data_IF_815365927528
#
_entry.id   IF_815365927528
#
_cell.length_a   1.000
_cell.length_b   1.000
_cell.length_c   1.000
_cell.angle_alpha   90.00
_cell.angle_beta   90.00
_cell.angle_gamma   90.00
#
_symmetry.space_group_name_H-M   'P 1'
#
loop_
_entity.id
_entity.type
_entity.pdbx_description
1 polymer ?
#
# COMPACT_ATOMS: atom_id res chain seq x y z
N UNK A 1 -16.42 8.18 -41.62
CA UNK A 1 -16.90 6.94 -40.23
C UNK A 1 -15.95 7.83 -38.67
N UNK A 2 -14.77 8.96 -38.90
CA UNK A 2 -14.43 9.08 -38.24
C UNK A 2 -14.28 9.71 -36.45
N UNK A 3 -15.70 10.18 -36.39
CA UNK A 3 -16.34 11.07 -35.40
C UNK A 3 -16.66 9.80 -34.20
N UNK A 4 -16.94 9.11 -34.60
CA UNK A 4 -17.77 7.72 -33.82
C UNK A 4 -16.52 7.09 -33.50
N UNK A 5 -15.18 6.89 -33.57
CA UNK A 5 -13.91 6.38 -33.03
C UNK A 5 -13.59 7.57 -32.22
N UNK A 6 -13.42 8.23 -32.57
CA UNK A 6 -13.04 9.34 -31.49
C UNK A 6 -13.72 9.82 -29.94
N UNK A 7 -15.52 9.66 -30.77
CA UNK A 7 -16.36 9.66 -29.00
C UNK A 7 -16.16 8.28 -28.44
N UNK A 8 -15.58 7.10 -28.93
CA UNK A 8 -15.43 6.05 -28.21
C UNK A 8 -13.98 5.76 -27.60
N UNK A 9 -12.87 6.83 -28.09
CA UNK A 9 -11.50 6.86 -27.40
C UNK A 9 -11.68 7.60 -26.50
N UNK A 10 -13.11 8.95 -26.19
CA UNK A 10 -13.08 9.57 -25.22
C UNK A 10 -13.86 9.35 -23.86
N UNK A 11 -14.65 8.76 -24.10
CA UNK A 11 -15.70 7.67 -23.20
C UNK A 11 -14.25 6.65 -23.09
N UNK A 12 -13.76 5.81 -23.40
CA UNK A 12 -12.73 4.66 -23.20
C UNK A 12 -11.57 5.84 -21.99
N UNK A 13 -11.53 7.30 -22.32
CA UNK A 13 -10.38 7.78 -21.73
C UNK A 13 -10.69 8.54 -20.37
N UNK A 14 -12.01 8.36 -19.96
CA UNK A 14 -12.88 8.84 -19.17
C UNK A 14 -12.76 8.44 -18.23
N UNK A 15 -13.60 6.69 -18.84
CA UNK A 15 -13.74 5.80 -17.41
C UNK A 15 -12.34 4.91 -16.97
N UNK A 16 -10.92 5.11 -17.54
CA UNK A 16 -9.74 4.81 -17.76
C UNK A 16 -9.47 5.53 -16.02
N UNK A 17 -9.90 7.03 -16.26
CA UNK A 17 -9.33 7.79 -15.39
C UNK A 17 -10.08 7.82 -14.31
N UNK A 18 -11.26 7.39 -14.49
CA UNK A 18 -12.35 7.42 -13.17
C UNK A 18 -11.85 6.10 -12.60
N UNK A 19 -11.92 5.07 -13.04
CA UNK A 19 -11.14 3.81 -13.05
C UNK A 19 -9.70 4.01 -11.31
N UNK A 20 -8.47 4.99 -12.15
CA UNK A 20 -7.56 4.98 -11.31
C UNK A 20 -7.74 5.89 -10.67
N UNK A 21 -8.31 6.85 -10.33
CA UNK A 21 -9.22 7.77 -9.34
C UNK A 21 -9.72 6.64 -7.89
N UNK A 22 -10.82 5.93 -8.20
CA UNK A 22 -11.01 5.24 -7.54
C UNK A 22 -9.93 4.05 -7.19
N UNK A 23 -9.05 3.40 -7.53
CA UNK A 23 -7.65 2.66 -7.51
C UNK A 23 -6.56 3.63 -6.27
N UNK A 24 -6.79 5.25 -6.48
CA UNK A 24 -5.97 5.75 -5.91
C UNK A 24 -6.99 5.95 -4.35
N UNK A 25 -8.08 6.28 -4.54
CA UNK A 25 -8.73 6.33 -3.06
C UNK A 25 -8.85 5.08 -2.17
N UNK A 26 -8.67 3.95 -3.20
CA UNK A 26 -8.66 2.84 -2.00
C UNK A 26 -7.48 2.58 -1.37
N UNK A 27 -6.02 3.13 -1.83
CA UNK A 27 -4.58 3.01 -0.96
C UNK A 27 -4.84 3.97 -0.01
N UNK A 28 -5.58 4.69 -0.21
CA UNK A 28 -6.02 5.38 1.26
C UNK A 28 -7.09 5.20 2.40
N UNK A 29 -8.30 4.16 1.54
CA UNK A 29 -8.89 3.54 2.51
C UNK A 29 -8.13 2.25 2.80
N UNK A 30 -6.93 1.63 2.30
CA UNK A 30 -5.91 0.35 2.65
C UNK A 30 -4.78 1.39 3.78
N UNK A 31 -5.04 2.34 3.97
CA UNK A 31 -3.78 2.75 5.15
C UNK A 31 -5.03 3.18 6.17
N UNK A 32 -6.34 3.58 5.99
CA UNK A 32 -7.11 3.57 6.91
C UNK A 32 -7.62 2.70 7.60
N UNK A 33 -7.14 1.41 7.13
CA UNK A 33 -8.02 -0.04 7.74
C UNK A 33 -6.39 -0.67 8.47
N UNK A 34 -5.51 -0.42 7.76
CA UNK A 34 -4.76 -0.70 8.65
C UNK A 34 -4.57 0.11 9.77
N UNK A 35 -4.61 1.11 10.03
CA UNK A 35 -4.72 2.43 11.02
C UNK A 35 -5.67 1.89 12.27
N UNK A 36 -6.52 1.45 12.10
CA UNK A 36 -7.63 1.39 12.99
C UNK A 36 -7.72 -0.48 13.24
N UNK A 37 -6.88 -1.21 12.59
CA UNK A 37 -6.68 -2.44 13.02
C UNK A 37 -5.34 -2.52 14.23
N UNK A 38 -4.58 -2.01 13.50
CA UNK A 38 -3.34 -1.89 14.34
C UNK A 38 -3.83 -1.20 15.79
N UNK A 39 -4.57 0.10 15.86
CA UNK A 39 -5.27 0.40 17.02
C UNK A 39 -5.40 -0.64 18.03
N UNK A 40 -6.83 -1.27 17.71
CA UNK A 40 -7.59 -2.54 17.65
C UNK A 40 -6.82 -3.23 18.13
N UNK A 41 -5.93 -3.76 17.75
CA UNK A 41 -4.70 -4.59 18.37
C UNK A 41 -4.32 -4.51 19.51
N UNK A 42 -3.56 -3.42 19.57
CA UNK A 42 -2.83 -2.58 20.98
C UNK A 42 -3.70 -2.17 22.07
N UNK A 43 -5.30 -1.82 21.60
CA UNK A 43 -5.73 -1.83 22.66
C UNK A 43 -6.51 -3.11 23.21
N UNK A 44 -6.51 -3.93 22.67
CA UNK A 44 -6.67 -5.31 23.11
C UNK A 44 -5.18 -6.44 23.36
N UNK A 45 -4.32 -5.47 23.09
CA UNK A 45 -3.00 -6.15 24.17
C UNK A 45 -2.96 -5.85 25.33
N UNK A 46 -3.36 -4.45 25.49
CA UNK A 46 -3.89 -3.23 26.67
C UNK A 46 -4.84 -3.86 27.64
N UNK A 47 -6.00 -4.03 27.11
CA UNK A 47 -7.17 -4.58 28.42
C UNK A 47 -7.16 -6.09 28.80
N UNK A 48 -5.92 -6.72 28.13
CA UNK A 48 -5.55 -8.28 28.47
C UNK A 48 -4.45 -8.37 29.42
N UNK A 49 -4.20 -7.07 29.83
CA UNK A 49 -2.89 -7.18 30.87
C UNK A 49 -3.13 -8.10 32.23
N UNK A 50 -1.81 -8.80 31.93
CA UNK A 50 -2.17 -9.92 33.12
C UNK A 50 -2.35 -9.47 34.81
N UNK A 51 -3.78 -9.83 35.27
CA UNK A 51 -4.42 -9.47 36.26
C UNK A 51 -4.65 -10.90 37.42
N UNK A 52 -4.79 -11.02 38.46
CA UNK A 52 -5.06 -11.95 38.95
C UNK A 52 -6.21 -12.82 38.60
N UNK A 53 -6.26 -13.92 37.75
CA UNK A 53 -7.28 -14.69 36.75
C UNK A 53 -7.49 -14.68 35.50
N UNK A 54 -6.13 -14.15 34.97
CA UNK A 54 -5.72 -14.20 33.35
C UNK A 54 -5.64 -16.11 32.85
N UNK A 55 -6.50 -16.72 32.72
CA UNK A 55 -6.09 -17.93 31.56
C UNK A 55 -5.84 -18.20 30.76
N UNK A 56 -4.92 -18.89 29.98
CA UNK A 56 -4.63 -18.62 29.36
C UNK A 56 -4.82 -18.61 27.69
N UNK A 57 -4.95 -16.79 27.52
CA UNK A 57 -5.57 -16.24 26.61
C UNK A 57 -4.14 -16.03 26.04
N UNK A 58 -4.24 -16.22 24.47
CA UNK A 58 -3.35 -16.66 23.52
C UNK A 58 -2.83 -15.69 23.28
N UNK A 59 -1.95 -15.34 24.15
CA UNK A 59 -1.49 -13.58 23.30
C UNK A 59 -0.26 -13.46 22.37
N UNK A 60 0.46 -14.81 22.40
CA UNK A 60 0.76 -15.26 21.36
C UNK A 60 0.98 -14.67 19.58
N UNK A 61 -1.01 -15.42 19.70
CA UNK A 61 -1.96 -14.97 18.25
C UNK A 61 -2.40 -13.56 18.25
N UNK A 62 -2.53 -12.95 19.26
CA UNK A 62 -2.71 -10.98 18.91
C UNK A 62 -1.50 -10.85 18.39
N UNK A 63 -0.09 -11.01 18.77
CA UNK A 63 1.17 -10.54 18.32
C UNK A 63 0.74 -10.23 16.72
N UNK A 64 0.77 -11.84 16.46
CA UNK A 64 0.86 -11.74 15.12
C UNK A 64 -0.16 -10.76 14.45
N UNK A 65 -1.63 -10.67 14.70
CA UNK A 65 -2.50 -9.77 14.54
C UNK A 65 -1.61 -8.38 14.07
N UNK A 66 -0.06 -7.79 14.14
CA UNK A 66 0.41 -6.89 13.41
C UNK A 66 1.06 -6.94 12.50
N UNK A 67 1.66 -7.96 12.36
CA UNK A 67 2.55 -8.01 10.82
C UNK A 67 1.63 -8.78 9.64
N UNK A 68 0.65 -9.59 10.28
CA UNK A 68 -0.48 -9.88 9.36
C UNK A 68 -1.05 -8.48 8.88
N UNK A 69 -1.54 -7.77 10.02
CA UNK A 69 -2.16 -6.34 9.01
C UNK A 69 -1.03 -5.61 8.26
N UNK A 70 -0.02 -5.90 8.55
CA UNK A 70 0.97 -4.78 7.53
C UNK A 70 1.12 -5.67 6.18
N UNK A 71 0.80 -7.01 6.43
CA UNK A 71 0.87 -8.01 5.31
C UNK A 71 0.49 -7.59 4.25
N UNK A 72 -1.61 -7.56 4.92
CA UNK A 72 -2.43 -7.17 4.05
C UNK A 72 -2.31 -5.64 3.42
N UNK A 73 -2.09 -4.90 4.27
CA UNK A 73 -1.54 -3.46 3.75
C UNK A 73 -0.79 -3.24 2.28
N UNK A 74 0.67 -4.25 2.25
CA UNK A 74 1.61 -4.48 1.78
C UNK A 74 0.48 -5.12 0.16
N UNK A 75 -0.27 -6.08 0.25
CA UNK A 75 -0.91 -6.69 -0.46
C UNK A 75 -1.83 -5.79 -1.04
N UNK A 76 -2.59 -4.97 -0.89
CA UNK A 76 -3.37 -4.59 -1.09
C UNK A 76 -3.00 -2.93 -1.44
N UNK A 77 -1.38 -2.41 -1.40
CA UNK A 77 -0.74 -1.92 -2.26
C UNK A 77 -0.33 -2.07 -3.18
N UNK A 78 0.41 -3.49 -3.26
CA UNK A 78 1.03 -4.01 -4.34
C UNK A 78 -0.14 -4.11 -5.67
N UNK A 79 -1.53 -4.41 -5.37
CA UNK A 79 -2.68 -4.87 -5.99
C UNK A 79 -2.85 -3.39 -6.94
N UNK A 80 -2.82 -2.44 -5.94
CA UNK A 80 -3.48 -0.82 -6.29
C UNK A 80 -2.10 -0.59 -7.46
N UNK A 81 -0.95 -0.40 -6.86
CA UNK A 81 0.12 -0.35 -8.08
C UNK A 81 -0.21 -0.60 -9.01
N UNK A 82 0.07 -2.09 -9.26
CA UNK A 82 0.07 -2.92 -10.58
C UNK A 82 -1.34 -2.18 -11.65
N UNK A 83 -2.62 -2.07 -10.42
CA UNK A 83 -4.08 -1.82 -11.54
C UNK A 83 -3.40 -0.13 -12.23
N UNK A 84 -3.13 0.66 -11.23
CA UNK A 84 -3.08 1.85 -11.75
C UNK A 84 -1.84 1.97 -12.83
N UNK A 85 -0.95 1.54 -12.58
CA UNK A 85 0.53 1.21 -13.54
C UNK A 85 -0.04 0.73 -14.97
N UNK A 86 -1.15 -0.53 -15.19
CA UNK A 86 -1.66 -1.02 -16.38
C UNK A 86 -2.52 0.11 -16.65
N UNK A 87 -3.51 0.89 -16.12
CA UNK A 87 -4.48 1.88 -16.56
C UNK A 87 -3.73 3.02 -16.81
N UNK A 88 -2.21 3.80 -16.39
CA UNK A 88 -1.95 4.11 -17.28
C UNK A 88 -0.57 4.29 -18.47
N UNK A 89 -0.38 3.03 -18.76
CA UNK A 89 -0.02 2.45 -19.59
C UNK A 89 -1.11 2.51 -20.92
N UNK A 90 -2.35 2.13 -20.84
CA UNK A 90 -4.18 2.32 -21.34
C UNK A 90 -4.18 3.52 -21.83
N UNK A 91 -4.18 4.38 -21.32
CA UNK A 91 -4.11 6.20 -20.80
C UNK A 91 -3.32 7.18 -21.65
N UNK A 92 -1.67 6.05 -22.02
CA UNK A 92 -0.61 6.54 -22.10
C UNK A 92 -1.01 6.45 -23.52
N UNK A 93 -1.51 5.20 -24.17
CA UNK A 93 -1.69 4.59 -25.22
C UNK A 93 -2.91 5.22 -26.41
N UNK A 94 -3.64 5.75 -25.57
CA UNK A 94 -4.98 6.64 -25.63
C UNK A 94 -4.55 8.22 -26.22
N UNK A 95 -3.55 8.54 -25.20
CA UNK A 95 -3.28 10.01 -25.21
C UNK A 95 -1.94 10.17 -27.04
N UNK A 96 -1.86 9.10 -27.28
CA UNK A 96 -0.70 8.72 -28.69
C UNK A 96 -1.49 8.73 -29.50
N UNK A 97 -2.89 8.39 -29.71
CA UNK A 97 -4.07 8.41 -30.91
C UNK A 97 -3.70 9.68 -31.40
N UNK A 98 -3.18 9.17 -33.33
CA UNK A 98 -3.47 10.25 -34.04
C UNK A 98 -2.12 11.25 -33.45
N UNK A 99 -1.29 10.80 -32.65
CA UNK A 99 0.13 11.29 -32.43
C UNK A 99 -0.80 12.88 -31.85
N UNK A 100 -1.91 13.13 -31.16
CA UNK A 100 -2.32 13.78 -30.60
C UNK A 100 -1.57 14.49 -29.46
N UNK A 101 -0.24 13.29 -28.47
CA UNK A 101 0.46 14.01 -27.59
C UNK A 101 1.44 14.75 -28.12
N UNK A 102 1.44 14.83 -29.78
CA UNK A 102 2.98 16.49 -30.08
C UNK A 102 2.15 17.60 -29.95
N UNK A 103 0.31 17.52 -29.98
CA UNK A 103 0.19 18.89 -30.27
C UNK A 103 -1.13 19.31 -28.88
N UNK A 104 -0.88 18.14 -28.31
CA UNK A 104 -1.91 18.70 -26.99
C UNK A 104 -0.86 17.77 -25.85
N UNK A 105 -0.89 18.79 -24.36
CA UNK A 105 0.08 18.62 -23.18
C UNK A 105 -0.61 17.27 -22.82
N UNK A 106 -0.40 16.02 -22.75
CA UNK A 106 -0.24 14.66 -22.42
C UNK A 106 0.14 14.12 -20.90
N UNK A 107 -0.61 14.07 -19.39
CA UNK A 107 -0.37 13.95 -18.61
C UNK A 107 0.19 12.50 -18.21
N UNK A 108 0.13 11.34 -19.06
CA UNK A 108 0.72 10.32 -18.79
C UNK A 108 1.94 10.01 -19.91
N UNK A 109 2.41 10.51 -21.11
CA UNK A 109 3.70 10.67 -21.94
C UNK A 109 5.03 11.84 -21.59
N UNK A 110 3.85 12.69 -21.56
CA UNK A 110 5.22 13.70 -20.87
C UNK A 110 6.11 13.24 -19.58
N UNK A 111 7.20 13.67 -19.48
CA UNK A 111 7.91 12.86 -18.58
C UNK A 111 7.94 14.27 -17.42
N UNK A 112 7.49 15.17 -17.78
CA UNK A 112 7.51 16.49 -16.55
C UNK A 112 6.56 16.20 -15.65
N UNK A 113 4.84 15.40 -16.18
CA UNK A 113 3.71 15.51 -15.50
C UNK A 113 4.19 14.10 -14.44
N UNK A 114 4.17 12.84 -15.75
CA UNK A 114 4.55 11.71 -15.00
C UNK A 114 5.16 11.47 -13.90
N UNK A 115 6.75 11.88 -14.24
CA UNK A 115 7.47 11.48 -12.77
C UNK A 115 7.08 12.68 -11.95
N UNK A 116 6.69 14.05 -11.59
CA UNK A 116 6.42 14.63 -10.89
C UNK A 116 5.43 13.67 -10.04
N UNK A 117 4.33 13.07 -11.01
CA UNK A 117 2.96 12.35 -10.09
C UNK A 117 3.55 11.08 -9.27
N UNK A 118 4.41 10.46 -9.85
CA UNK A 118 4.69 8.83 -9.63
C UNK A 118 5.89 9.97 -7.80
N UNK A 119 6.47 10.88 -8.01
CA UNK A 119 7.12 11.57 -7.03
C UNK A 119 6.37 11.47 -5.47
N UNK A 120 5.22 12.34 -5.96
CA UNK A 120 4.25 12.67 -5.21
C UNK A 120 3.14 11.42 -4.23
N UNK A 121 3.67 10.34 -5.05
CA UNK A 121 2.68 9.18 -4.54
C UNK A 121 3.71 8.75 -3.74
N UNK A 122 4.85 8.82 -3.80
CA UNK A 122 5.99 8.12 -2.92
C UNK A 122 5.96 8.43 -1.54
N UNK A 123 5.20 9.45 -1.47
CA UNK A 123 4.96 10.40 -0.31
C UNK A 123 4.10 9.24 0.76
N UNK A 124 3.35 8.65 0.00
CA UNK A 124 2.03 8.14 0.51
C UNK A 124 2.79 6.04 0.87
N UNK A 125 3.21 6.07 0.42
CA UNK A 125 4.50 5.01 0.46
C UNK A 125 5.50 5.07 1.72
N UNK A 126 6.20 5.92 1.73
CA UNK A 126 6.64 6.45 2.64
C UNK A 126 5.94 6.61 4.02
N UNK A 127 4.88 7.21 4.25
CA UNK A 127 3.33 7.41 5.04
C UNK A 127 3.54 5.65 5.49
N UNK A 128 3.12 4.86 4.40
CA UNK A 128 2.64 3.48 4.67
C UNK A 128 3.83 2.68 5.28
N UNK A 129 5.15 2.88 4.65
CA UNK A 129 6.29 2.46 5.83
C UNK A 129 6.71 2.70 7.32
N UNK A 130 6.63 3.90 7.41
CA UNK A 130 6.59 4.64 8.73
C UNK A 130 5.90 3.73 9.84
N UNK A 131 4.18 3.73 8.68
CA UNK A 131 3.24 3.56 9.97
C UNK A 131 3.63 1.63 9.80
N UNK A 132 3.82 1.38 9.36
CA UNK A 132 4.05 -0.53 9.63
C UNK A 132 5.49 -0.57 10.46
N UNK A 133 6.56 0.22 9.89
CA UNK A 133 7.48 -0.31 11.33
C UNK A 133 7.67 0.35 12.58
N UNK A 134 6.80 1.46 12.71
CA UNK A 134 5.67 1.91 14.21
C UNK A 134 5.21 0.88 14.41
N UNK A 135 4.10 0.54 14.32
CA UNK A 135 3.22 -0.16 14.58
C UNK A 135 3.25 -1.43 14.94
N UNK A 136 4.94 -2.04 14.10
CA UNK A 136 5.06 -3.55 14.40
C UNK A 136 5.94 -3.28 15.96
N UNK A 137 6.77 -1.86 16.05
CA UNK A 137 7.69 -1.80 16.67
C UNK A 137 7.05 -1.73 18.32
N UNK A 138 5.90 -1.09 18.38
CA UNK A 138 4.99 -0.53 19.32
C UNK A 138 4.48 -1.75 19.63
N UNK A 139 3.69 -2.87 18.84
CA UNK A 139 3.14 -3.96 18.96
C UNK A 139 3.95 -5.14 19.78
N UNK A 140 5.28 -5.43 19.34
CA UNK A 140 5.87 -6.05 19.72
C UNK A 140 6.82 -5.34 21.31
N UNK A 141 7.27 -4.11 21.66
CA UNK A 141 7.32 -3.60 22.48
C UNK A 141 6.01 -3.34 23.70
N UNK A 142 4.88 -3.21 23.62
CA UNK A 142 3.97 -3.84 24.18
C UNK A 142 3.86 -5.50 24.85
N UNK A 143 4.24 -5.89 24.10
CA UNK A 143 4.13 -7.78 24.63
C UNK A 143 5.10 -8.02 25.16
N UNK A 144 6.73 -7.64 25.21
CA UNK A 144 7.67 -7.22 25.53
C UNK A 144 7.45 -7.24 27.22
N UNK A 145 6.96 -6.03 27.01
CA UNK A 145 6.99 -5.37 28.55
C UNK A 145 5.64 -5.65 29.30
N UNK A 146 4.79 -5.84 28.74
CA UNK A 146 3.37 -6.36 29.41
C UNK A 146 3.59 -8.28 29.44
N UNK A 147 4.31 -8.65 28.84
CA UNK A 147 4.20 -10.73 29.27
C UNK A 147 5.38 -10.51 28.97
N UNK A 148 6.60 -10.39 29.61
CA UNK A 148 8.02 -11.10 29.56
C UNK A 148 8.05 -12.32 29.62
N UNK A 149 7.47 -13.24 30.89
CA UNK A 149 7.67 -14.44 31.06
C UNK A 149 7.36 -15.65 30.30
N UNK A 150 5.70 -14.85 29.03
CA UNK A 150 4.65 -15.70 28.09
C UNK A 150 6.29 -15.98 26.61
N UNK A 151 6.49 -14.47 26.55
CA UNK A 151 7.75 -14.15 25.25
C UNK A 151 9.04 -15.04 25.73
N UNK A 152 9.44 -15.37 27.03
CA UNK A 152 10.84 -15.80 27.15
C UNK A 152 10.60 -17.92 26.79
N UNK A 153 9.27 -18.34 27.09
CA UNK A 153 8.69 -19.39 26.82
C UNK A 153 8.60 -19.56 25.17
N UNK A 154 7.91 -19.02 24.56
CA UNK A 154 7.54 -18.51 23.28
C UNK A 154 8.45 -17.97 21.93
N UNK A 155 9.96 -17.75 22.25
CA UNK A 155 11.08 -16.65 21.60
C UNK A 155 10.58 -16.55 20.07
N UNK A 156 10.24 -17.95 19.22
CA UNK A 156 9.75 -17.96 17.81
C UNK A 156 8.45 -17.01 17.74
N UNK A 157 7.85 -16.52 18.20
CA UNK A 157 7.06 -16.13 18.22
C UNK A 157 7.20 -14.66 18.11
N UNK A 158 8.34 -13.91 18.58
CA UNK A 158 8.91 -12.83 18.47
C UNK A 158 9.17 -12.85 16.89
N UNK A 159 10.60 -13.83 16.97
CA UNK A 159 10.71 -14.34 15.50
C UNK A 159 10.91 -13.90 14.42
N UNK A 160 9.56 -14.54 14.48
CA UNK A 160 8.25 -14.84 13.05
C UNK A 160 7.48 -13.70 12.96
N UNK A 161 7.04 -12.75 14.26
CA UNK A 161 6.33 -11.63 14.03
C UNK A 161 7.39 -10.65 13.68
N UNK A 162 8.30 -10.62 13.70
CA UNK A 162 9.67 -9.33 13.33
C UNK A 162 9.98 -9.75 11.64
N UNK A 163 9.95 -10.88 11.60
CA UNK A 163 10.37 -11.22 10.02
C UNK A 163 9.30 -10.86 9.17
N UNK A 164 8.09 -11.45 9.44
CA UNK A 164 7.02 -10.56 8.86
C UNK A 164 6.54 -9.43 8.82
N UNK A 165 6.84 -8.86 9.77
CA UNK A 165 6.79 -7.26 9.90
C UNK A 165 7.85 -6.77 9.11
N UNK A 166 9.27 -7.29 9.32
CA UNK A 166 10.73 -6.88 8.09
C UNK A 166 10.37 -7.20 6.41
N UNK A 167 9.58 -8.29 6.43
CA UNK A 167 9.23 -8.80 5.19
C UNK A 167 8.10 -7.44 4.45
N UNK A 168 6.63 -7.61 5.40
CA UNK A 168 6.13 -6.08 4.89
C UNK A 168 6.62 -5.08 4.69
N UNK A 169 7.79 -4.50 5.45
CA UNK A 169 8.47 -3.13 5.15
C UNK A 169 8.86 -3.17 4.18
N UNK A 170 10.15 -4.05 4.03
CA UNK A 170 10.86 -4.05 2.82
C UNK A 170 9.65 -4.10 1.27
N UNK A 171 8.52 -4.72 1.36
CA UNK A 171 7.46 -5.09 0.28
C UNK A 171 6.99 -3.47 -0.08
N UNK A 172 6.74 -2.83 0.78
CA UNK A 172 6.18 -1.38 1.15
C UNK A 172 7.02 -0.63 0.89
N UNK A 173 8.75 -0.55 0.85
CA UNK A 173 9.43 -0.13 0.12
C UNK A 173 9.33 -0.53 -1.66
N UNK A 174 9.78 -1.57 -1.81
CA UNK A 174 10.01 -1.67 -3.29
C UNK A 174 9.03 -1.71 -3.91
N UNK A 175 7.52 -1.97 -3.79
CA UNK A 175 6.38 -1.85 -4.86
C UNK A 175 6.25 -0.49 -5.26
N UNK A 176 6.63 0.90 -5.19
CA UNK A 176 6.75 1.85 -6.03
C UNK A 176 7.81 2.02 -6.78
N UNK A 177 8.63 0.86 -7.13
CA UNK A 177 9.95 0.37 -8.40
C UNK A 177 9.08 -0.07 -9.53
N UNK A 178 8.26 -0.61 -9.66
CA UNK A 178 7.08 -1.04 -10.13
C UNK A 178 5.98 -0.04 -10.80
N UNK A 179 6.23 1.21 -10.52
CA UNK A 179 5.38 2.19 -10.75
C UNK A 179 5.52 2.50 -12.33
N UNK A 180 4.37 3.03 -12.97
CA UNK A 180 4.63 3.08 -14.67
C UNK A 180 5.44 4.21 -14.41
N UNK A 181 6.52 4.40 -15.89
CA UNK A 181 7.10 5.46 -16.24
C UNK A 181 6.69 5.73 -17.74
N UNK A 182 6.78 6.88 -18.13
CA UNK A 182 6.44 6.78 -19.87
C UNK A 182 8.33 6.24 -20.60
N UNK A 183 7.92 5.76 -21.36
CA UNK A 183 8.99 5.44 -22.47
C UNK A 183 9.29 6.45 -22.91
N UNK A 184 10.57 6.42 -23.11
CA UNK A 184 11.47 8.10 -23.68
C UNK A 184 11.15 7.58 -24.91
N UNK A 185 10.37 8.28 -25.86
CA UNK A 185 10.81 8.48 -26.97
C UNK A 185 11.51 9.44 -27.30
N UNK A 186 13.05 9.31 -27.21
CA UNK A 186 13.96 9.87 -27.66
C UNK A 186 13.74 9.90 -29.37
N UNK A 187 12.62 10.95 -29.84
CA UNK A 187 12.79 10.91 -31.19
C UNK A 187 12.92 12.52 -31.31
#
# INVERSE_FOLDING_TARGET
>A
MPIKSIVDANYRFIAAYQEVNARIAQRQHALALYITLTVSLLAALVALKPGEGSGQLPIEWLVLGFPVASTCLAFLNYKAERAITNLRHFLSTLERLGSAHESLPSYNTDPRWAMGANKARRFHDFAAAVLVAGGNAIGLGAVIKIYPDRMAENPLAIWITAAVAIFSFVALLLIPRWSYKPANDHG
#
